data_IF_394051573616
#
_entry.id   IF_394051573616
#
_cell.length_a   1.000
_cell.length_b   1.000
_cell.length_c   1.000
_cell.angle_alpha   90.00
_cell.angle_beta   90.00
_cell.angle_gamma   90.00
#
_symmetry.space_group_name_H-M   'P 1'
#
loop_
_entity.id
_entity.type
_entity.pdbx_description
1 polymer ?
#
# COMPACT_ATOMS: atom_id res chain seq x y z
N UNK A 1 -57.49 41.55 28.34
CA UNK A 1 -56.99 41.25 27.56
C UNK A 1 -56.26 40.40 27.66
N UNK A 2 -55.63 39.92 26.72
CA UNK A 2 -54.65 39.31 27.01
C UNK A 2 -54.14 38.75 26.09
N UNK A 3 -53.88 38.56 26.28
CA UNK A 3 -52.54 38.17 25.50
C UNK A 3 -51.95 36.62 25.23
N UNK A 4 -51.58 36.11 25.12
CA UNK A 4 -51.29 35.13 24.76
C UNK A 4 -50.17 34.93 24.67
N UNK A 5 -49.15 34.43 24.61
CA UNK A 5 -48.14 34.81 24.44
C UNK A 5 -47.76 33.15 23.86
N UNK A 6 -47.22 33.25 23.62
CA UNK A 6 -46.82 32.38 22.37
C UNK A 6 -45.83 31.57 22.26
N UNK A 7 -45.61 31.28 22.43
CA UNK A 7 -44.30 30.43 22.08
C UNK A 7 -43.66 30.00 21.25
N UNK A 8 -43.20 29.15 20.95
CA UNK A 8 -42.78 28.85 20.27
C UNK A 8 -41.76 28.25 20.69
N UNK A 9 -41.08 27.94 20.42
CA UNK A 9 -40.54 26.65 20.48
C UNK A 9 -39.75 26.67 19.40
N UNK A 10 -39.42 25.80 19.39
CA UNK A 10 -38.41 25.96 18.73
C UNK A 10 -37.35 25.18 18.61
N UNK A 11 -37.20 24.31 18.56
CA UNK A 11 -36.42 23.55 18.37
C UNK A 11 -36.14 22.81 17.75
N UNK A 12 -35.33 22.47 17.45
CA UNK A 12 -34.68 21.96 16.35
C UNK A 12 -33.65 21.83 16.49
N UNK A 13 -33.50 21.04 16.45
CA UNK A 13 -32.60 20.66 16.45
C UNK A 13 -32.43 19.97 15.61
N UNK A 14 -31.81 19.35 15.60
CA UNK A 14 -31.41 18.93 15.07
C UNK A 14 -30.55 18.08 14.87
N UNK A 15 -30.07 17.64 14.38
CA UNK A 15 -29.66 16.60 14.18
C UNK A 15 -28.46 16.77 13.70
N UNK A 16 -28.35 15.73 13.83
CA UNK A 16 -27.16 15.68 13.70
C UNK A 16 -26.72 14.25 12.55
N UNK A 17 -26.33 13.86 12.84
CA UNK A 17 -26.09 13.50 11.66
C UNK A 17 -25.27 12.80 11.72
N UNK A 18 -25.61 12.16 11.82
CA UNK A 18 -24.24 11.63 11.51
C UNK A 18 -23.54 10.63 10.58
N UNK A 19 -23.12 10.36 10.78
CA UNK A 19 -22.95 9.81 10.27
C UNK A 19 -22.55 9.17 9.71
N UNK A 20 -22.08 8.82 9.34
CA UNK A 20 -21.88 8.07 8.98
C UNK A 20 -21.63 7.40 8.63
N UNK A 21 -21.17 7.31 9.27
CA UNK A 21 -20.74 6.96 8.79
C UNK A 21 -20.24 5.89 8.72
N UNK A 22 -20.65 5.15 8.41
CA UNK A 22 -20.58 4.30 8.04
C UNK A 22 -19.98 3.88 7.04
N UNK A 23 -19.95 3.73 6.28
CA UNK A 23 -19.17 3.59 5.83
C UNK A 23 -18.37 2.72 5.76
N UNK A 24 -17.78 3.16 5.77
CA UNK A 24 -17.19 2.12 6.49
C UNK A 24 -16.50 1.14 5.96
N UNK A 25 -17.46 0.91 5.36
CA UNK A 25 -17.55 -0.42 4.50
C UNK A 25 -16.26 0.14 3.32
N UNK A 26 -15.94 0.94 2.96
CA UNK A 26 -14.83 1.14 2.11
C UNK A 26 -13.56 0.89 2.52
N UNK A 27 -13.59 -0.73 1.60
CA UNK A 27 -11.89 -0.74 2.51
C UNK A 27 -10.89 -0.22 1.41
N UNK A 28 -9.47 0.11 1.76
CA UNK A 28 -8.53 0.67 1.02
C UNK A 28 -7.53 -0.69 1.02
N UNK A 29 -7.04 -0.53 -0.43
CA UNK A 29 -6.27 -1.52 -0.87
C UNK A 29 -5.04 -1.65 -0.27
N UNK A 30 -4.74 -3.07 0.05
CA UNK A 30 -3.47 -3.05 1.03
C UNK A 30 -2.45 -3.22 0.46
N UNK A 31 -1.01 -2.28 0.69
CA UNK A 31 0.19 -2.41 0.18
C UNK A 31 1.13 -2.45 1.26
N UNK A 32 2.03 -3.48 1.04
CA UNK A 32 3.29 -3.89 1.96
C UNK A 32 4.81 -3.17 1.32
N UNK A 33 5.16 -2.48 2.49
CA UNK A 33 6.31 -1.94 2.24
C UNK A 33 7.53 -2.19 2.73
N UNK A 34 8.19 -2.71 2.52
CA UNK A 34 9.74 -3.54 3.33
C UNK A 34 10.88 -2.65 2.72
N UNK A 35 11.20 -2.39 3.95
CA UNK A 35 12.87 -1.54 3.96
C UNK A 35 13.51 -1.86 5.10
N UNK A 36 14.55 -2.12 5.88
CA UNK A 36 15.34 -2.03 6.85
C UNK A 36 15.04 -0.86 7.49
N UNK A 37 15.33 0.86 6.74
CA UNK A 37 15.43 2.19 7.25
C UNK A 37 14.28 2.97 7.73
N UNK A 38 13.89 2.96 8.69
CA UNK A 38 12.50 3.02 9.56
C UNK A 38 12.16 4.72 8.79
N UNK A 39 12.82 5.35 8.81
CA UNK A 39 12.69 6.74 8.20
C UNK A 39 12.32 5.95 6.38
N UNK A 40 12.63 5.58 5.89
CA UNK A 40 12.26 5.33 4.31
C UNK A 40 10.89 4.80 4.40
N UNK A 41 10.79 3.78 5.54
CA UNK A 41 9.07 3.41 5.47
C UNK A 41 8.36 4.26 5.95
N UNK A 42 8.92 5.26 6.92
CA UNK A 42 7.74 6.35 7.18
C UNK A 42 7.81 7.33 5.74
N UNK A 43 8.60 7.89 4.88
CA UNK A 43 8.31 8.81 4.07
C UNK A 43 7.57 7.91 3.02
N UNK A 44 7.80 6.97 2.75
CA UNK A 44 6.77 5.97 1.86
C UNK A 44 5.34 6.12 2.43
N UNK A 45 5.11 5.34 3.33
CA UNK A 45 3.64 5.12 4.70
C UNK A 45 3.24 6.47 3.98
N UNK A 46 4.07 7.46 4.35
CA UNK A 46 3.26 9.25 3.98
C UNK A 46 2.84 9.69 3.02
N UNK A 47 3.60 8.83 1.66
CA UNK A 47 3.03 9.17 0.53
C UNK A 47 1.86 8.38 0.27
N UNK A 48 1.69 7.31 0.55
CA UNK A 48 0.43 6.06 0.16
C UNK A 48 -0.65 5.99 0.92
N UNK A 49 -0.30 6.51 2.55
CA UNK A 49 -1.27 5.99 3.37
C UNK A 49 -2.73 6.97 3.24
N UNK A 50 -2.67 8.42 2.43
CA UNK A 50 -4.13 8.63 2.05
C UNK A 50 -4.62 7.91 0.99
N UNK A 51 -4.46 7.03 0.04
CA UNK A 51 -5.13 6.49 -0.42
C UNK A 51 -5.51 4.76 -0.17
N UNK A 52 -4.32 3.76 0.57
CA UNK A 52 -4.28 2.97 0.71
C UNK A 52 -3.94 2.44 1.90
N UNK A 53 -4.42 1.44 2.67
CA UNK A 53 -3.67 0.69 3.66
C UNK A 53 -2.70 -0.03 3.59
N UNK A 54 -2.16 0.99 4.37
CA UNK A 54 -0.24 0.44 4.05
C UNK A 54 0.42 0.28 5.44
N UNK A 55 0.98 -1.31 5.09
CA UNK A 55 1.53 -1.85 6.47
C UNK A 55 3.11 -1.46 5.53
N UNK A 56 3.81 -1.82 7.09
CA UNK A 56 5.52 -1.75 6.34
C UNK A 56 6.07 -2.16 7.47
N UNK A 57 7.18 -3.38 6.49
CA UNK A 57 8.15 -4.62 7.62
C UNK A 57 9.25 -3.98 7.26
N UNK A 58 10.25 -4.26 8.38
CA UNK A 58 11.53 -3.59 8.31
C UNK A 58 12.98 -5.05 8.23
N UNK A 59 11.97 -6.51 7.72
CA UNK A 59 12.57 -7.43 6.60
C UNK A 59 12.01 -7.82 6.58
N UNK A 60 12.66 -9.05 5.64
CA UNK A 60 11.04 -10.52 4.58
C UNK A 60 10.84 -11.03 5.70
N UNK A 61 11.64 -11.20 6.75
CA UNK A 61 10.65 -12.00 7.50
C UNK A 61 9.45 -11.33 8.41
N UNK A 62 9.50 -10.10 8.68
CA UNK A 62 8.41 -9.38 9.18
C UNK A 62 7.41 -9.49 7.87
N UNK A 63 8.19 -9.30 6.65
CA UNK A 63 7.08 -9.19 6.03
C UNK A 63 6.25 -10.47 5.29
N UNK A 64 7.13 -11.53 5.40
CA UNK A 64 6.83 -12.53 4.98
C UNK A 64 5.09 -12.95 6.37
N UNK A 65 5.30 -12.55 7.68
CA UNK A 65 4.64 -12.41 8.69
C UNK A 65 3.45 -11.88 8.51
N UNK A 66 3.03 -10.70 7.76
CA UNK A 66 2.06 -9.85 7.37
C UNK A 66 1.46 -10.25 6.06
N UNK A 67 2.21 -10.79 5.63
CA UNK A 67 1.61 -11.20 4.23
C UNK A 67 0.56 -12.85 4.72
N UNK A 68 0.35 -13.17 5.54
CA UNK A 68 -0.11 -14.42 5.85
C UNK A 68 -1.48 -14.06 6.45
N UNK A 69 -1.04 -12.59 7.31
CA UNK A 69 -2.61 -12.20 7.79
C UNK A 69 -3.20 -11.58 6.86
N UNK A 70 -3.45 -11.39 5.88
CA UNK A 70 -4.59 -10.57 5.23
C UNK A 70 -4.27 -10.70 3.36
N UNK A 71 -4.58 -10.21 2.43
CA UNK A 71 -4.59 -10.60 1.03
C UNK A 71 -3.79 -8.51 0.84
N UNK A 72 -2.78 -8.86 -0.18
CA UNK A 72 -1.97 -7.63 -0.66
C UNK A 72 -1.89 -7.59 -1.69
N UNK A 73 -2.51 -6.50 -2.65
CA UNK A 73 -2.05 -6.12 -3.69
C UNK A 73 -1.00 -5.53 -4.87
N UNK A 74 0.05 -5.02 -4.01
CA UNK A 74 1.16 -4.93 -4.28
C UNK A 74 2.26 -5.04 -3.14
N UNK A 75 3.46 -5.18 -3.11
CA UNK A 75 4.51 -5.32 -2.60
C UNK A 75 5.70 -4.61 -3.18
N UNK A 76 6.20 -3.26 -2.53
CA UNK A 76 7.10 -2.61 -2.84
C UNK A 76 8.44 -2.94 -1.58
N UNK A 77 9.22 -3.38 -2.34
CA UNK A 77 10.54 -4.11 -1.31
C UNK A 77 11.80 -3.69 -1.66
N UNK A 78 12.70 -3.07 -0.89
CA UNK A 78 14.38 -2.74 -0.81
C UNK A 78 15.25 -3.84 -1.45
N UNK A 79 16.00 -3.85 -2.20
CA UNK A 79 16.94 -4.60 -2.69
C UNK A 79 18.15 -5.13 -1.22
N UNK A 80 18.01 -4.45 -0.79
CA UNK A 80 19.64 -4.58 0.23
C UNK A 80 18.98 -4.56 1.31
N UNK A 81 18.75 -5.80 2.16
CA UNK A 81 18.05 -5.60 3.51
C UNK A 81 18.86 -6.72 4.11
N UNK A 82 19.21 -6.35 5.64
CA UNK A 82 20.06 -7.26 6.75
C UNK A 82 19.19 -9.20 6.70
N UNK A 83 19.95 -9.67 6.57
CA UNK A 83 19.51 -11.15 6.87
C UNK A 83 18.83 -11.83 5.63
N UNK A 84 18.86 -10.71 4.51
CA UNK A 84 18.80 -11.68 3.09
C UNK A 84 18.45 -10.60 1.96
N UNK A 85 18.33 -10.57 1.15
CA UNK A 85 17.86 -9.87 -0.15
C UNK A 85 16.42 -9.81 -0.43
N UNK A 86 16.48 -8.33 -0.87
CA UNK A 86 14.97 -8.14 -1.66
C UNK A 86 14.44 -9.07 -2.72
N UNK A 87 15.53 -9.50 -3.41
CA UNK A 87 15.19 -10.45 -4.37
C UNK A 87 14.71 -11.57 -4.16
N UNK A 88 15.27 -12.36 -3.33
CA UNK A 88 14.83 -13.36 -2.84
C UNK A 88 13.71 -13.73 -2.08
N UNK A 89 12.96 -12.42 -1.41
CA UNK A 89 12.10 -12.61 -0.71
C UNK A 89 10.71 -12.03 -2.45
N UNK A 90 11.02 -11.34 -3.14
CA UNK A 90 10.17 -10.61 -4.21
C UNK A 90 10.26 -12.44 -5.05
N UNK A 91 11.02 -13.23 -5.66
CA UNK A 91 10.82 -14.50 -5.81
C UNK A 91 9.72 -15.09 -4.89
N UNK A 92 10.20 -15.22 -4.22
CA UNK A 92 8.83 -16.25 -3.01
C UNK A 92 7.44 -15.23 -3.07
N UNK A 93 7.31 -13.79 -3.13
CA UNK A 93 6.27 -13.63 -3.13
C UNK A 93 5.51 -13.61 -4.20
N UNK A 94 6.59 -14.01 -5.90
CA UNK A 94 6.17 -14.59 -6.99
C UNK A 94 5.43 -15.65 -6.86
N UNK A 95 5.81 -17.17 -6.08
CA UNK A 95 5.48 -18.42 -6.48
C UNK A 95 4.46 -18.39 -5.32
N UNK A 96 4.21 -17.75 -4.31
CA UNK A 96 3.25 -17.47 -3.54
C UNK A 96 1.99 -17.08 -3.47
N UNK A 97 2.04 -15.79 -3.93
CA UNK A 97 1.39 -14.83 -4.31
C UNK A 97 1.35 -14.42 -5.94
N UNK A 98 1.24 -15.51 -6.94
CA UNK A 98 1.30 -14.49 -8.27
C UNK A 98 0.46 -13.10 -8.80
N UNK A 99 -0.62 -13.24 -7.87
CA UNK A 99 -1.46 -12.06 -8.50
C UNK A 99 -0.33 -10.22 -8.06
N UNK A 100 0.18 -10.76 -6.89
CA UNK A 100 0.23 -9.42 -5.57
C UNK A 100 1.75 -8.86 -6.47
N UNK A 101 1.48 -7.62 -7.13
CA UNK A 101 2.19 -7.15 -7.87
C UNK A 101 3.42 -6.78 -6.81
N UNK A 102 4.83 -6.68 -7.43
CA UNK A 102 5.93 -6.45 -7.12
C UNK A 102 6.84 -5.74 -7.92
N UNK A 103 7.01 -4.43 -6.87
CA UNK A 103 7.83 -3.46 -7.39
C UNK A 103 9.54 -3.65 -6.17
N UNK A 104 10.33 -3.45 -6.64
CA UNK A 104 11.72 -3.23 -6.30
C UNK A 104 11.94 -1.94 -6.24
N UNK A 105 13.14 -1.38 -5.12
CA UNK A 105 13.77 -0.28 -4.70
C UNK A 105 15.05 -0.59 -4.80
N UNK A 106 15.73 -0.07 -5.26
CA UNK A 106 17.43 0.18 -5.39
C UNK A 106 18.05 1.21 -5.37
N UNK A 107 18.98 1.34 -4.73
CA UNK A 107 20.35 1.90 -5.04
C UNK A 107 21.11 2.59 -6.43
N UNK A 108 21.36 1.00 -6.61
CA UNK A 108 21.91 0.80 -7.53
C UNK A 108 22.46 -0.68 -8.20
N UNK A 109 22.11 -1.10 -9.11
CA UNK A 109 22.31 -2.78 -9.64
C UNK A 109 22.81 -2.62 -10.83
N UNK A 110 23.48 -3.58 -11.09
CA UNK A 110 24.16 -3.99 -12.77
C UNK A 110 22.91 -4.20 -13.65
N UNK A 111 22.99 -3.63 -14.53
CA UNK A 111 22.00 -3.54 -15.42
C UNK A 111 21.99 -5.23 -15.60
N UNK A 112 22.90 -6.30 -15.62
CA UNK A 112 22.72 -7.69 -16.07
C UNK A 112 22.03 -8.15 -14.48
N UNK A 113 21.84 -7.88 -13.57
CA UNK A 113 21.03 -8.24 -11.96
C UNK A 113 20.08 -7.60 -12.60
N UNK A 114 19.70 -6.65 -12.84
CA UNK A 114 18.47 -5.45 -12.75
C UNK A 114 17.39 -6.80 -13.64
N UNK A 115 18.41 -7.11 -14.97
CA UNK A 115 17.32 -7.76 -16.10
C UNK A 115 16.99 -8.92 -15.71
N UNK A 116 18.29 -9.52 -14.71
CA UNK A 116 17.66 -11.14 -14.51
C UNK A 116 16.50 -11.07 -13.22
N UNK A 117 16.23 -10.19 -12.15
CA UNK A 117 15.42 -9.84 -11.37
C UNK A 117 14.58 -9.40 -11.91
N UNK A 118 14.37 -8.81 -13.10
CA UNK A 118 12.84 -8.27 -13.76
C UNK A 118 12.18 -9.73 -14.09
N UNK A 119 13.12 -10.87 -14.68
CA UNK A 119 12.86 -11.85 -15.54
C UNK A 119 11.97 -12.85 -14.33
N UNK A 120 12.97 -13.14 -12.97
CA UNK A 120 13.07 -13.85 -12.06
C UNK A 120 12.23 -13.45 -10.77
N UNK A 121 11.52 -12.42 -10.89
CA UNK A 121 10.88 -12.29 -9.68
C UNK A 121 9.53 -11.35 -10.42
N UNK A 122 9.07 -11.91 -11.82
CA UNK A 122 8.69 -10.77 -12.22
C UNK A 122 8.07 -9.46 -12.31
N UNK A 123 9.00 -8.76 -12.13
CA UNK A 123 8.67 -7.27 -11.53
C UNK A 123 7.50 -6.82 -12.47
N UNK A 124 6.92 -6.19 -11.45
CA UNK A 124 6.22 -4.68 -12.15
C UNK A 124 7.13 -4.07 -12.65
N UNK A 125 7.91 -3.32 -11.58
CA UNK A 125 8.14 -1.97 -11.80
C UNK A 125 9.78 -1.89 -10.90
N UNK A 126 10.27 -1.40 -11.09
CA UNK A 126 11.69 -1.28 -10.20
C UNK A 126 11.54 0.31 -10.26
N UNK A 127 12.27 0.72 -9.00
CA UNK A 127 12.24 2.33 -8.60
C UNK A 127 14.07 2.92 -8.14
N UNK A 128 14.71 3.58 -9.10
CA UNK A 128 15.97 3.90 -8.48
C UNK A 128 16.07 4.92 -6.98
N UNK A 129 16.63 5.04 -6.25
CA UNK A 129 16.76 5.63 -4.97
C UNK A 129 17.81 6.79 -5.70
N UNK A 130 17.74 8.15 -5.02
CA UNK A 130 16.39 8.21 -4.27
C UNK A 130 14.99 8.43 -5.19
N UNK A 131 13.89 7.86 -4.39
CA UNK A 131 12.55 7.92 -5.14
C UNK A 131 11.37 8.96 -4.94
N UNK A 132 11.37 9.64 -5.91
CA UNK A 132 10.17 10.71 -5.71
C UNK A 132 9.09 9.83 -5.52
N UNK A 133 8.31 10.66 -4.07
CA UNK A 133 7.37 10.18 -4.09
C UNK A 133 6.08 10.03 -4.86
N UNK A 134 5.87 11.30 -5.64
CA UNK A 134 5.13 11.33 -6.58
C UNK A 134 5.04 10.10 -7.81
N UNK A 135 6.45 9.59 -8.14
CA UNK A 135 6.24 8.43 -8.70
C UNK A 135 6.03 7.27 -7.93
N UNK A 136 6.24 7.36 -6.52
CA UNK A 136 5.77 6.06 -6.01
C UNK A 136 4.42 5.75 -5.65
N UNK A 137 4.07 6.75 -5.35
CA UNK A 137 2.22 6.75 -5.60
C UNK A 137 1.80 5.92 -6.97
N UNK A 138 2.05 7.01 -7.90
CA UNK A 138 1.80 6.76 -9.56
C UNK A 138 2.12 5.15 -9.55
N UNK A 139 3.67 4.51 -9.43
CA UNK A 139 3.59 3.55 -10.14
C UNK A 139 2.61 2.13 -8.94
N UNK A 140 2.63 2.92 -7.54
CA UNK A 140 1.35 1.64 -6.89
C UNK A 140 0.37 2.04 -7.19
N UNK A 141 -0.04 2.70 -7.75
CA UNK A 141 -1.68 3.16 -8.25
C UNK A 141 -1.56 2.42 -9.29
N UNK A 142 -1.04 2.41 -10.42
CA UNK A 142 -0.93 1.49 -11.78
C UNK A 142 -0.87 -0.08 -11.13
N UNK A 143 0.13 -0.63 -10.02
CA UNK A 143 0.17 -1.73 -9.71
C UNK A 143 -1.32 -2.51 -8.93
N UNK A 144 -2.02 -1.57 -8.67
CA UNK A 144 -3.33 -1.97 -7.84
C UNK A 144 -4.02 -2.31 -8.92
N UNK A 145 -4.37 -1.65 -10.13
CA UNK A 145 -4.80 -2.15 -11.78
C UNK A 145 -4.65 -2.74 -12.02
N UNK A 146 -3.43 -3.30 -12.18
CA UNK A 146 -2.97 -4.25 -12.87
C UNK A 146 -3.11 -5.68 -11.65
N UNK A 147 -3.02 -5.57 -10.58
CA UNK A 147 -3.46 -6.84 -9.54
C UNK A 147 -4.84 -6.42 -10.15
N UNK A 148 -5.94 -5.82 -10.26
CA UNK A 148 -7.62 -5.98 -10.50
C UNK A 148 -7.86 -6.71 -11.58
N UNK A 149 -6.52 -6.75 -13.05
CA UNK A 149 -6.95 -6.72 -14.09
C UNK A 149 -6.02 -8.62 -13.87
N UNK A 150 -5.51 -8.98 -13.38
CA UNK A 150 -4.73 -10.40 -13.15
C UNK A 150 -5.70 -11.00 -12.61
N UNK A 151 -6.67 -10.66 -11.69
CA UNK A 151 -7.30 -11.22 -10.83
C UNK A 151 -8.58 -11.69 -11.73
N UNK A 152 -9.11 -10.32 -12.49
CA UNK A 152 -10.19 -11.01 -13.18
C UNK A 152 -10.48 -11.73 -14.17
N UNK A 153 -8.60 -12.17 -14.74
CA UNK A 153 -8.55 -12.89 -16.08
C UNK A 153 -7.85 -14.28 -15.86
N UNK A 154 -7.68 -14.60 -14.16
CA UNK A 154 -6.99 -15.38 -13.59
C UNK A 154 -8.40 -16.73 -14.02
#
# INVERSE_FOLDING_TARGET
MQTGGRKHDVNRMSEAPLSHATDSTVTRDAVLVVDDERPILDMFSAALDSQFDVVTATSAREAEFALRKKPFKVVVADHLMPGGNGMGFLVRCREEYPHMQRVLVTGYMKPEMLLRSVNEAALYRYLLKPVQMADLLRIVQDAVRAYDVAVKTA
#
